data_IF_100693602137
#
_entry.id   IF_100693602137
#
_cell.length_a   1.000
_cell.length_b   1.000
_cell.length_c   1.000
_cell.angle_alpha   90.00
_cell.angle_beta   90.00
_cell.angle_gamma   90.00
#
_symmetry.space_group_name_H-M   'P 1'
#
loop_
_entity.id
_entity.type
_entity.pdbx_description
1 polymer ?
#
# COMPACT_ATOMS: atom_id res chain seq x y z
N UNK A 1 -11.39 19.65 13.38
CA UNK A 1 -11.62 18.69 13.27
C UNK A 1 -10.13 17.22 13.54
N UNK A 2 -10.49 16.13 13.48
CA UNK A 2 -9.54 14.85 13.76
C UNK A 2 -8.52 15.37 13.17
N UNK A 3 -9.05 15.48 11.35
CA UNK A 3 -8.04 16.03 10.81
C UNK A 3 -7.80 16.95 10.10
N UNK A 4 -8.08 18.17 11.01
CA UNK A 4 -7.06 19.23 10.92
C UNK A 4 -5.97 19.12 11.60
N UNK A 5 -6.84 18.51 13.08
CA UNK A 5 -5.45 18.14 14.21
C UNK A 5 -4.37 17.60 13.54
N UNK A 6 -4.90 16.81 12.54
CA UNK A 6 -3.56 15.44 12.35
C UNK A 6 -2.11 16.31 11.38
N UNK A 7 -3.30 17.45 10.51
CA UNK A 7 -2.61 17.77 9.36
C UNK A 7 -1.34 18.77 10.36
N UNK A 8 -2.22 19.34 11.60
CA UNK A 8 -0.83 20.41 12.57
C UNK A 8 -0.06 19.54 12.91
N UNK A 9 -0.01 18.45 13.48
CA UNK A 9 1.06 17.54 13.70
C UNK A 9 2.12 17.43 12.29
N UNK A 10 1.51 16.83 11.42
CA UNK A 10 2.37 16.90 10.38
C UNK A 10 3.45 18.31 10.06
N UNK A 11 2.21 19.14 10.20
CA UNK A 11 3.24 20.25 9.51
C UNK A 11 4.19 20.94 10.57
N UNK A 12 3.95 20.22 12.30
CA UNK A 12 5.12 21.28 13.02
C UNK A 12 6.56 19.89 12.61
N UNK A 13 6.81 18.61 12.21
CA UNK A 13 7.40 17.97 11.21
C UNK A 13 8.28 18.23 10.03
N UNK A 14 7.90 19.16 8.67
CA UNK A 14 7.96 19.19 7.97
C UNK A 14 9.31 19.99 7.68
N UNK A 15 9.81 20.16 8.64
CA UNK A 15 10.97 21.24 8.45
C UNK A 15 12.04 20.34 7.98
N UNK A 16 12.17 18.91 7.87
CA UNK A 16 13.29 18.76 7.52
C UNK A 16 13.10 16.70 6.40
N UNK A 17 12.61 17.51 5.45
CA UNK A 17 12.37 16.35 4.39
C UNK A 17 10.93 15.40 4.42
N UNK A 18 10.27 16.49 4.34
CA UNK A 18 8.92 16.03 4.74
C UNK A 18 8.45 14.64 4.06
N UNK A 19 7.96 13.90 4.63
CA UNK A 19 7.26 13.02 3.84
C UNK A 19 6.01 12.83 3.80
N UNK A 20 5.74 12.91 2.48
CA UNK A 20 4.05 12.85 2.10
C UNK A 20 3.68 11.51 2.08
N UNK A 21 2.28 11.26 2.63
CA UNK A 21 1.73 9.37 2.96
C UNK A 21 0.82 10.03 1.80
N UNK A 22 0.85 8.82 1.07
CA UNK A 22 -0.65 9.13 -0.01
C UNK A 22 -1.20 7.58 0.39
N UNK A 23 -2.13 7.69 0.15
CA UNK A 23 -3.11 6.39 0.34
C UNK A 23 -4.37 6.35 -0.80
N UNK A 24 -3.95 4.68 -1.27
CA UNK A 24 -3.89 4.74 -2.59
C UNK A 24 -4.37 2.85 -2.76
N UNK A 25 -4.80 2.28 -3.43
CA UNK A 25 -5.34 0.72 -3.62
C UNK A 25 -3.91 -0.07 -4.04
N UNK A 26 -4.27 -0.71 -3.38
CA UNK A 26 -2.75 -2.18 -4.12
C UNK A 26 -2.36 -1.73 -5.87
N UNK A 27 -3.81 -2.08 -6.64
CA UNK A 27 -4.29 -2.30 -7.93
C UNK A 27 -3.92 -0.48 -8.27
N UNK A 28 -3.82 0.19 -7.75
CA UNK A 28 -3.24 1.59 -8.07
C UNK A 28 -1.63 2.02 -8.28
N UNK A 29 -0.68 0.88 -7.61
CA UNK A 29 1.02 0.85 -7.55
C UNK A 29 1.31 0.60 -9.04
N UNK A 30 2.43 1.52 -9.14
CA UNK A 30 3.10 0.89 -10.35
C UNK A 30 4.22 0.26 -10.24
N UNK A 31 4.59 -0.86 -11.40
CA UNK A 31 5.59 -2.10 -10.90
C UNK A 31 6.70 -1.21 -10.68
N UNK A 32 7.79 -1.50 -9.70
CA UNK A 32 8.60 -1.13 -8.49
C UNK A 32 8.02 -0.35 -7.76
N UNK A 33 6.84 0.13 -7.51
CA UNK A 33 6.76 0.90 -6.14
C UNK A 33 6.27 0.01 -4.97
N UNK A 34 6.72 0.47 -3.58
CA UNK A 34 6.32 -0.43 -2.79
C UNK A 34 5.49 0.81 -1.82
N UNK A 35 4.65 0.24 -0.65
CA UNK A 35 3.65 0.79 -0.27
C UNK A 35 3.93 -0.22 1.06
N UNK A 36 2.56 0.45 1.81
CA UNK A 36 2.45 -0.28 3.19
C UNK A 36 1.06 -0.56 3.66
N UNK A 37 0.48 -1.47 3.93
CA UNK A 37 -0.51 -2.08 4.22
C UNK A 37 -1.10 -0.96 5.20
N UNK A 38 -2.48 -0.61 4.85
CA UNK A 38 -3.08 0.63 5.86
C UNK A 38 -4.64 -1.19 6.42
N UNK A 39 -5.14 -1.33 5.62
CA UNK A 39 -6.52 -2.13 5.39
C UNK A 39 -6.86 -3.14 4.70
N UNK A 40 -7.32 -3.93 4.78
CA UNK A 40 -8.17 -4.72 4.03
C UNK A 40 -9.82 -5.13 4.05
N UNK A 41 -10.16 -4.46 3.13
CA UNK A 41 -11.98 -4.49 2.96
C UNK A 41 -12.31 -5.66 2.57
N UNK A 42 -11.53 -6.50 2.28
CA UNK A 42 -12.05 -8.15 1.89
C UNK A 42 -12.66 -8.79 2.93
N UNK A 43 -13.99 -9.67 2.98
CA UNK A 43 -14.24 -10.45 4.09
C UNK A 43 -13.87 -11.58 3.78
N UNK A 44 -14.18 -12.60 4.85
CA UNK A 44 -14.69 -14.16 5.05
C UNK A 44 -13.21 -14.60 4.84
N UNK A 45 -13.38 -15.97 4.05
CA UNK A 45 -12.27 -16.01 3.98
C UNK A 45 -11.07 -15.82 3.24
N UNK A 46 -11.28 -14.97 2.16
CA UNK A 46 -11.20 -14.67 1.34
C UNK A 46 -9.83 -13.31 2.09
N UNK A 47 -10.31 -12.60 2.87
CA UNK A 47 -9.36 -11.71 3.81
C UNK A 47 -8.73 -12.54 4.59
N UNK A 48 -8.86 -13.98 5.19
CA UNK A 48 -8.19 -14.73 6.21
C UNK A 48 -6.50 -15.26 5.44
N UNK A 49 -7.35 -15.63 3.66
CA UNK A 49 -6.12 -16.22 3.45
C UNK A 49 -5.30 -14.64 2.77
N UNK A 50 -5.41 -13.69 2.84
CA UNK A 50 -4.88 -12.80 2.23
C UNK A 50 -4.07 -12.82 3.65
N UNK A 51 -4.53 -12.41 4.72
CA UNK A 51 -3.53 -11.98 6.11
C UNK A 51 -2.91 -13.32 6.30
N UNK A 52 -3.00 -15.10 5.63
CA UNK A 52 -2.21 -15.84 6.41
C UNK A 52 -0.94 -15.10 4.92
N UNK A 53 -0.94 -15.20 4.21
CA UNK A 53 0.01 -14.53 3.00
C UNK A 53 0.54 -13.72 3.65
N UNK A 54 0.74 -12.80 4.79
CA UNK A 54 0.89 -11.52 4.96
C UNK A 54 0.76 -10.43 4.65
N UNK A 55 -0.66 -10.03 3.98
CA UNK A 55 -1.03 -8.96 3.60
C UNK A 55 -2.01 -8.55 5.01
N UNK A 56 -0.95 -7.89 6.20
CA UNK A 56 -1.64 -7.90 7.11
C UNK A 56 -1.04 -5.91 7.31
N UNK A 57 -2.12 -5.32 8.45
CA UNK A 57 -1.44 -3.56 8.62
C UNK A 57 -0.20 -3.76 9.01
N UNK A 58 0.77 -2.88 8.67
CA UNK A 58 1.95 -2.85 8.66
C UNK A 58 3.11 -3.15 7.70
N UNK A 59 2.59 -4.48 6.91
CA UNK A 59 3.63 -5.11 6.05
C UNK A 59 3.82 -3.80 4.99
N UNK A 60 4.66 -4.24 4.47
CA UNK A 60 4.95 -4.27 3.20
C UNK A 60 4.89 -4.54 2.04
N UNK A 61 4.29 -4.15 0.94
CA UNK A 61 4.43 -4.79 -0.19
C UNK A 61 4.89 -3.68 -1.68
N UNK A 62 5.53 -4.60 -2.64
CA UNK A 62 6.03 -3.80 -3.75
C UNK A 62 5.14 -4.57 -4.79
N UNK A 63 5.05 -3.85 -5.73
CA UNK A 63 4.47 -4.17 -7.04
C UNK A 63 5.50 -4.64 -7.81
N UNK A 64 5.53 -5.68 -8.38
CA UNK A 64 6.58 -6.29 -9.27
C UNK A 64 6.85 -6.29 -10.67
N UNK A 65 5.62 -7.06 -10.88
CA UNK A 65 5.23 -6.95 -12.45
C UNK A 65 3.48 -7.08 -12.74
N UNK A 66 3.15 -6.20 -13.64
CA UNK A 66 2.11 -6.33 -13.97
C UNK A 66 1.50 -7.58 -15.36
N UNK A 67 0.85 -8.51 -15.23
CA UNK A 67 0.58 -9.07 -16.84
C UNK A 67 0.19 -8.77 -17.58
N UNK A 68 0.66 -9.13 -18.94
CA UNK A 68 0.18 -8.56 -20.24
C UNK A 68 -0.91 -7.90 -20.40
N UNK A 69 -1.97 -9.28 -19.79
CA UNK A 69 -3.35 -8.49 -19.58
C UNK A 69 -4.17 -7.48 -18.78
N UNK A 70 -2.84 -7.49 -17.83
CA UNK A 70 -3.01 -6.14 -16.47
C UNK A 70 -3.39 -6.54 -15.32
N UNK A 71 -3.98 -7.71 -15.28
CA UNK A 71 -4.67 -9.06 -14.42
C UNK A 71 -4.16 -10.42 -14.60
N UNK A 72 -3.52 -11.00 -13.55
CA UNK A 72 -3.64 -10.93 -12.34
C UNK A 72 -2.16 -9.78 -11.99
N UNK A 73 -1.35 -9.33 -11.07
CA UNK A 73 -0.59 -8.84 -10.86
C UNK A 73 0.33 -9.48 -9.36
N UNK A 74 1.61 -9.24 -10.23
CA UNK A 74 2.50 -10.26 -9.21
C UNK A 74 2.74 -9.06 -8.12
N UNK A 75 2.89 -9.09 -6.63
CA UNK A 75 3.53 -8.31 -5.54
C UNK A 75 4.85 -9.30 -4.88
N UNK A 76 5.26 -8.37 -4.27
CA UNK A 76 6.59 -8.84 -3.28
C UNK A 76 6.27 -8.75 -1.79
N UNK A 77 5.17 -9.22 -0.87
CA UNK A 77 4.95 -9.28 0.73
C UNK A 77 5.60 -10.21 1.22
N UNK A 78 6.60 -9.11 2.25
CA UNK A 78 7.66 -9.60 3.09
C UNK A 78 8.25 -10.99 2.25
N UNK A 79 9.08 -10.96 1.55
CA UNK A 79 9.95 -11.70 0.48
C UNK A 79 9.06 -12.71 -0.28
N UNK A 80 8.27 -12.69 -0.66
CA UNK A 80 7.20 -13.97 -1.19
C UNK A 80 6.40 -13.15 -2.47
N UNK A 81 6.78 -14.05 -3.71
CA UNK A 81 5.76 -13.28 -4.64
C UNK A 81 4.88 -14.22 -5.36
N UNK A 82 3.84 -12.84 -5.25
CA UNK A 82 2.32 -13.67 -4.94
C UNK A 82 1.63 -12.91 -5.89
N UNK A 83 0.88 -13.39 -6.78
CA UNK A 83 -0.29 -12.61 -8.09
C UNK A 83 -1.57 -12.50 -7.05
N UNK A 84 -1.95 -11.04 -7.02
CA UNK A 84 -3.48 -11.12 -6.43
C UNK A 84 -4.28 -10.58 -8.13
N UNK A 85 -5.70 -10.99 -8.03
CA UNK A 85 -6.05 -10.53 -8.82
C UNK A 85 -6.68 -8.66 -8.95
N UNK A 86 -7.29 -7.95 -9.64
CA UNK A 86 -7.05 -6.53 -9.25
C UNK A 86 -8.50 -6.38 -8.84
N UNK A 87 -9.36 -7.54 -8.89
CA UNK A 87 -10.91 -7.43 -7.72
C UNK A 87 -10.72 -6.91 -6.40
N UNK A 88 -9.36 -8.23 -6.29
CA UNK A 88 -9.04 -8.07 -4.84
C UNK A 88 -7.96 -7.06 -4.14
N UNK A 89 -7.05 -7.13 -5.33
CA UNK A 89 -6.37 -5.97 -5.44
C UNK A 89 -6.95 -4.65 -5.31
N UNK A 90 -7.83 -3.79 -5.42
CA UNK A 90 -9.31 -2.88 -5.29
C UNK A 90 -9.21 -2.78 -3.67
N UNK A 91 -9.31 -3.76 -2.72
CA UNK A 91 -9.97 -3.90 -1.84
C UNK A 91 -9.00 -4.14 -0.79
N UNK A 92 -7.89 -3.15 -1.34
CA UNK A 92 -7.07 -3.37 0.02
C UNK A 92 -6.00 -1.98 -0.18
N UNK A 93 -5.65 -1.24 0.81
CA UNK A 93 -5.42 -0.10 0.77
C UNK A 93 -4.32 -0.11 1.73
N UNK A 94 -3.42 0.92 0.81
CA UNK A 94 -2.09 1.10 1.16
C UNK A 94 -1.47 2.36 1.35
N UNK A 95 -0.44 2.96 1.77
CA UNK A 95 0.12 4.29 2.02
C UNK A 95 1.38 3.95 1.09
N UNK A 96 1.75 4.74 0.42
CA UNK A 96 3.09 5.04 0.05
C UNK A 96 3.82 6.54 0.70
N UNK A 97 4.54 6.41 1.10
CA UNK A 97 5.33 7.72 1.42
C UNK A 97 6.68 8.05 0.18
N UNK A 98 6.42 9.20 0.17
CA UNK A 98 7.13 10.44 -0.81
C UNK A 98 7.74 11.43 -0.40
N UNK A 99 9.21 11.31 -0.02
CA UNK A 99 10.02 12.02 0.35
C UNK A 99 10.51 13.32 -0.61
N UNK A 100 9.88 14.64 0.01
CA UNK A 100 9.32 15.68 -0.66
C UNK A 100 10.51 16.62 -0.68
N UNK A 101 11.40 16.72 -2.00
CA UNK A 101 12.44 17.21 -2.16
C UNK A 101 13.59 16.89 -1.43
N UNK A 102 13.90 15.64 -0.66
CA UNK A 102 15.02 15.95 -0.19
C UNK A 102 16.07 14.62 -0.82
N UNK A 103 15.75 14.02 -2.10
CA UNK A 103 16.41 13.40 -2.21
C UNK A 103 17.47 13.28 -3.49
#
# INVERSE_FOLDING_TARGET
>A
SHTVFHILAVQKYRLTGVIKMTICRLDELKEGEEAGIIRLESAGSIRRRLQDIGLVPGSKVKCLLKSPLGDPVAYDIRGAVIAIREEEASKIYVSKGVKNGAD
#
